data_IF_784529769798
#
_entry.id   IF_784529769798
#
_cell.length_a   1.000
_cell.length_b   1.000
_cell.length_c   1.000
_cell.angle_alpha   90.00
_cell.angle_beta   90.00
_cell.angle_gamma   90.00
#
_symmetry.space_group_name_H-M   'P 1'
#
loop_
_entity.id
_entity.type
_entity.pdbx_description
1 polymer ?
#
# COMPACT_ATOMS: atom_id res chain seq x y z
N UNK A 1 -2.47 -0.07 14.40
CA UNK A 1 -2.40 -1.04 13.53
C UNK A 1 -3.39 -0.48 11.89
N UNK A 2 -2.81 -0.90 11.46
CA UNK A 2 -3.36 0.08 10.13
C UNK A 2 -5.18 -0.81 9.36
N UNK A 3 -5.59 0.27 9.17
CA UNK A 3 -7.04 0.33 9.18
C UNK A 3 -7.79 -0.35 7.84
N UNK A 4 -6.84 0.28 6.64
CA UNK A 4 -7.26 0.46 5.27
C UNK A 4 -7.59 -1.21 4.79
N UNK A 5 -8.57 -1.31 3.79
CA UNK A 5 -8.74 -2.19 2.29
C UNK A 5 -7.95 -2.20 1.95
N UNK A 6 -7.71 -3.10 0.70
CA UNK A 6 -6.72 -3.05 -0.49
C UNK A 6 -7.60 -2.32 -0.97
N UNK A 7 -8.89 -1.74 -1.79
CA UNK A 7 -9.35 -0.85 -2.84
C UNK A 7 -9.11 0.70 -2.01
N UNK A 8 -9.60 0.76 -0.45
CA UNK A 8 -8.87 1.87 0.06
C UNK A 8 -7.76 2.40 -0.28
N UNK A 9 -6.58 1.37 0.03
CA UNK A 9 -5.03 1.82 -0.47
C UNK A 9 -5.14 2.38 -2.19
N UNK A 10 -5.36 1.29 -3.03
CA UNK A 10 -5.27 1.24 -4.37
C UNK A 10 -6.08 2.84 -4.65
N UNK A 11 -7.31 3.12 -3.96
CA UNK A 11 -8.03 4.87 -4.49
C UNK A 11 -7.19 5.48 -4.33
N UNK A 12 -6.52 5.26 -3.03
CA UNK A 12 -6.16 6.74 -2.54
C UNK A 12 -4.77 6.70 -3.63
N UNK A 13 -3.78 5.75 -3.82
CA UNK A 13 -3.07 5.65 -5.22
C UNK A 13 -3.57 6.25 -6.07
N UNK A 14 -4.49 6.57 -6.59
CA UNK A 14 -5.03 7.06 -7.79
C UNK A 14 -4.45 5.98 -9.09
N UNK A 15 -4.17 4.54 -8.79
CA UNK A 15 -3.65 3.57 -9.54
C UNK A 15 -4.84 2.81 -10.22
N UNK A 16 -4.50 1.85 -11.41
CA UNK A 16 -5.06 0.94 -11.76
C UNK A 16 -4.60 -0.48 -10.94
N UNK A 17 -5.67 -1.06 -11.32
CA UNK A 17 -5.56 -2.75 -10.28
C UNK A 17 -4.23 -3.50 -10.97
N UNK A 18 -4.39 -3.63 -12.28
CA UNK A 18 -2.83 -3.83 -13.04
C UNK A 18 -1.62 -3.28 -12.59
N UNK A 19 -1.66 -2.27 -12.04
CA UNK A 19 -0.43 -1.20 -11.61
C UNK A 19 -0.39 -1.84 -10.17
N UNK A 20 -1.55 -1.87 -9.62
CA UNK A 20 -1.47 -1.80 -8.14
C UNK A 20 -1.13 -3.37 -7.72
N UNK A 21 -1.38 -4.63 -8.42
CA UNK A 21 -1.06 -5.82 -8.68
C UNK A 21 0.23 -6.17 -8.53
N UNK A 22 0.74 -5.59 -9.89
CA UNK A 22 2.63 -5.68 -10.18
C UNK A 22 2.90 -4.80 -8.73
N UNK A 23 3.19 -3.66 -8.75
CA UNK A 23 3.76 -3.06 -7.22
C UNK A 23 3.12 -3.97 -6.24
N UNK A 24 2.53 -4.80 -5.84
CA UNK A 24 2.25 -5.53 -5.06
C UNK A 24 3.32 -7.24 -5.09
N UNK A 25 3.81 -7.26 -5.85
CA UNK A 25 4.47 -8.76 -6.66
C UNK A 25 3.58 -9.55 -6.70
N UNK A 26 2.00 -9.14 -7.18
CA UNK A 26 1.16 -10.51 -7.36
C UNK A 26 0.17 -10.81 -8.52
N UNK A 27 -0.29 -11.86 -9.37
CA UNK A 27 -0.92 -12.30 -10.27
C UNK A 27 -1.95 -10.69 -10.34
N UNK A 28 -2.53 -10.56 -11.59
CA UNK A 28 -3.76 -9.58 -11.77
C UNK A 28 -4.92 -10.35 -11.15
N UNK A 29 -4.92 -11.56 -11.87
CA UNK A 29 -6.23 -11.88 -11.92
C UNK A 29 -6.53 -12.26 -10.01
N UNK A 30 -5.11 -12.87 -9.78
CA UNK A 30 -5.32 -12.98 -8.08
C UNK A 30 -5.82 -11.59 -6.93
N UNK A 31 -4.87 -10.85 -7.74
CA UNK A 31 -5.69 -9.25 -6.65
C UNK A 31 -6.70 -9.01 -6.98
N UNK A 32 -7.16 -9.24 -8.41
CA UNK A 32 -8.57 -8.58 -8.96
C UNK A 32 -9.55 -9.72 -7.78
N UNK A 33 -9.11 -11.08 -7.30
CA UNK A 33 -10.39 -11.63 -7.00
C UNK A 33 -10.40 -11.22 -5.59
N UNK A 34 -9.29 -10.79 -4.80
CA UNK A 34 -9.06 -10.33 -3.39
C UNK A 34 -9.95 -9.02 -3.59
N UNK A 35 -9.20 -8.00 -4.14
CA UNK A 35 -10.11 -6.53 -4.33
C UNK A 35 -11.55 -6.64 -4.20
N UNK A 36 -11.81 -7.58 -4.80
CA UNK A 36 -13.52 -7.48 -5.11
C UNK A 36 -14.04 -9.25 -4.39
N UNK A 37 -13.22 -9.24 -3.63
CA UNK A 37 -14.10 -10.17 -2.33
C UNK A 37 -14.17 -11.30 -2.46
N UNK A 38 -13.98 -11.93 -3.72
CA UNK A 38 -14.44 -13.63 -4.26
C UNK A 38 -13.04 -14.51 -3.51
N UNK A 39 -11.79 -13.85 -2.91
CA UNK A 39 -11.05 -14.16 -1.72
C UNK A 39 -10.85 -13.44 -0.71
N UNK A 40 -10.86 -14.05 0.60
CA UNK A 40 -10.83 -13.21 1.60
C UNK A 40 -9.38 -12.14 1.76
N UNK A 41 -9.39 -11.27 2.18
CA UNK A 41 -8.08 -10.42 2.19
C UNK A 41 -7.11 -11.50 3.62
N UNK A 42 -6.09 -11.51 3.35
CA UNK A 42 -5.24 -11.92 4.47
C UNK A 42 -4.05 -10.70 4.95
N UNK A 43 -3.35 -10.95 5.97
CA UNK A 43 -2.57 -10.32 6.29
C UNK A 43 -0.92 -9.80 5.79
N UNK A 44 -1.30 -11.43 4.67
CA UNK A 44 -0.04 -11.15 3.96
C UNK A 44 -0.41 -10.14 2.83
N UNK A 45 -1.65 -9.92 2.30
CA UNK A 45 -1.76 -8.95 1.04
C UNK A 45 -1.95 -7.71 1.39
N UNK A 46 -2.34 -7.33 2.91
CA UNK A 46 -2.24 -6.23 3.18
C UNK A 46 -1.12 -5.52 3.61
N UNK A 47 0.12 -6.29 4.08
CA UNK A 47 1.69 -5.68 4.34
C UNK A 47 1.97 -5.92 2.63
N UNK A 48 1.71 -6.28 1.53
CA UNK A 48 2.21 -6.22 0.18
C UNK A 48 1.57 -4.68 0.08
N UNK A 49 0.44 -4.87 0.06
CA UNK A 49 0.07 -3.25 -0.38
C UNK A 49 0.62 -2.22 0.35
N UNK A 50 0.83 -2.09 1.73
CA UNK A 50 1.25 -1.43 2.29
C UNK A 50 2.79 -0.99 1.68
N UNK A 51 3.66 -1.90 1.50
CA UNK A 51 4.65 -2.41 1.11
C UNK A 51 4.76 -1.05 -0.69
N UNK A 52 3.74 -1.58 -1.44
CA UNK A 52 3.57 -1.30 -2.76
C UNK A 52 2.85 0.32 -2.65
N UNK A 53 1.92 0.65 -1.45
CA UNK A 53 2.19 2.28 -1.38
C UNK A 53 3.39 3.03 -1.15
N UNK A 54 4.10 2.42 -0.50
CA UNK A 54 5.47 2.96 -0.33
C UNK A 54 6.28 3.24 -1.80
N UNK A 55 6.47 2.55 -2.50
CA UNK A 55 7.36 2.61 -3.15
C UNK A 55 6.57 3.45 -4.55
N UNK A 56 5.31 3.06 -4.78
CA UNK A 56 4.59 4.27 -5.33
C UNK A 56 4.43 5.52 -4.97
N UNK A 57 3.99 5.83 -3.76
CA UNK A 57 4.13 7.37 -3.41
C UNK A 57 5.90 7.79 -3.84
N UNK A 58 7.18 6.84 -3.66
CA UNK A 58 8.29 7.51 -3.46
C UNK A 58 8.36 7.76 -5.15
N UNK A 59 8.43 6.92 -5.98
CA UNK A 59 8.34 6.95 -7.50
C UNK A 59 7.48 8.09 -7.84
N UNK A 60 6.28 8.52 -7.44
CA UNK A 60 5.46 9.80 -7.67
C UNK A 60 6.05 10.88 -6.96
N UNK A 61 6.76 10.70 -6.25
CA UNK A 61 7.25 12.02 -5.06
C UNK A 61 6.21 12.60 -4.28
N UNK A 62 5.08 11.94 -3.52
CA UNK A 62 4.30 12.15 -2.82
C UNK A 62 3.50 11.13 -2.29
N UNK A 63 4.81 11.68 -0.64
CA UNK A 63 4.31 10.80 0.59
C UNK A 63 3.10 10.60 1.04
N UNK A 64 2.01 11.65 0.96
CA UNK A 64 1.10 12.31 1.39
C UNK A 64 -0.14 10.88 0.28
N UNK A 65 0.45 10.35 -0.15
CA UNK A 65 -0.71 8.92 -0.87
C UNK A 65 -0.71 7.89 -0.24
N UNK A 66 0.38 7.67 0.63
CA UNK A 66 0.49 6.47 1.21
C UNK A 66 -0.82 6.16 2.82
N UNK A 67 -0.91 5.00 2.90
CA UNK A 67 -1.65 5.20 4.17
C UNK A 67 -1.18 5.85 5.73
N UNK A 68 -2.59 7.18 6.00
CA UNK A 68 -2.20 7.58 7.28
C UNK A 68 -1.38 7.12 8.45
N UNK A 69 -1.43 6.11 8.75
CA UNK A 69 -1.00 5.16 9.95
C UNK A 69 0.25 4.81 9.65
N UNK A 70 0.66 4.83 8.05
CA UNK A 70 2.07 4.46 7.59
C UNK A 70 2.67 5.67 7.23
N UNK A 71 2.28 6.87 7.30
CA UNK A 71 2.99 8.31 6.62
C UNK A 71 2.98 8.22 8.26
N UNK A 72 2.77 8.16 9.04
CA UNK A 72 2.95 8.26 11.01
C UNK A 72 4.11 7.58 11.20
N UNK A 73 4.47 6.58 11.19
CA UNK A 73 4.91 5.08 11.34
C UNK A 73 6.39 5.56 10.62
N UNK A 74 6.41 5.80 9.15
CA UNK A 74 8.36 6.28 8.06
C UNK A 74 8.34 7.69 8.96
N UNK A 75 7.19 8.44 8.98
CA UNK A 75 7.68 9.56 9.72
C UNK A 75 8.25 9.48 11.55
N UNK A 76 8.18 8.69 12.01
CA UNK A 76 8.69 8.32 13.39
C UNK A 76 10.20 7.57 12.98
N UNK A 77 10.04 6.69 12.30
CA UNK A 77 11.20 6.44 11.70
C UNK A 77 12.24 7.27 11.38
N UNK A 78 12.13 8.24 10.57
CA UNK A 78 12.88 9.06 9.58
C UNK A 78 13.21 10.36 10.76
N UNK A 79 12.55 10.70 11.80
CA UNK A 79 12.55 10.96 12.86
C UNK A 79 14.11 10.60 13.57
N UNK A 80 13.56 8.84 14.12
CA UNK A 80 14.77 8.28 14.63
C UNK A 80 15.95 8.20 14.28
N UNK A 81 15.93 8.31 12.77
CA UNK A 81 17.45 8.12 12.06
C UNK A 81 18.47 9.23 11.54
N UNK A 82 17.40 10.45 11.67
CA UNK A 82 18.14 11.84 11.86
C UNK A 82 18.60 12.20 13.32
N UNK A 83 18.70 11.34 14.06
CA UNK A 83 19.33 11.88 15.45
C UNK A 83 20.14 11.51 15.21
N UNK A 84 21.24 12.29 15.92
CA UNK A 84 23.03 11.53 15.86
C UNK A 84 23.28 10.76 16.59
#
# INVERSE_FOLDING_TARGET
MFRETLLEIRERLEVSQPTMAEAMGMPFRTYQAIEGGVNPTRPVHLRAAYTASMQLALSAGRPEMMPADLQELVGELGDMMRRP
#
